data_IF_562479044461
#
_entry.id   IF_562479044461
#
_cell.length_a   1.000
_cell.length_b   1.000
_cell.length_c   1.000
_cell.angle_alpha   90.00
_cell.angle_beta   90.00
_cell.angle_gamma   90.00
#
_symmetry.space_group_name_H-M   'P 1'
#
loop_
_entity.id
_entity.type
_entity.pdbx_description
1 polymer ?
#
# COMPACT_ATOMS: atom_id res chain seq x y z
N UNK A 1 -10.31 1.42 2.60
CA UNK A 1 -11.17 -0.31 2.16
C UNK A 1 -10.15 -0.97 1.60
N UNK A 2 -8.68 -0.67 0.62
CA UNK A 2 -8.12 -1.70 -0.08
C UNK A 2 -6.81 -1.69 1.11
N UNK A 3 -6.93 -1.35 2.17
CA UNK A 3 -5.72 -2.08 3.52
C UNK A 3 -6.62 -2.25 4.50
N UNK A 4 -7.26 -2.53 4.62
CA UNK A 4 -8.77 -2.50 6.01
C UNK A 4 -8.06 -3.84 6.92
N UNK A 5 -8.01 -5.07 6.86
CA UNK A 5 -7.69 -5.91 7.24
C UNK A 5 -6.38 -6.50 7.06
N UNK A 6 -5.55 -5.27 6.83
CA UNK A 6 -3.94 -5.40 6.96
C UNK A 6 -3.27 -5.70 8.54
N UNK A 7 -2.60 -6.87 8.72
CA UNK A 7 -2.28 -6.60 9.93
C UNK A 7 -0.80 -6.80 10.06
N UNK A 8 -0.06 -5.97 10.25
CA UNK A 8 1.69 -5.59 10.95
C UNK A 8 1.80 -5.97 12.01
N UNK A 9 0.89 -6.24 13.28
CA UNK A 9 1.82 -6.58 14.70
C UNK A 9 1.50 -5.77 15.47
N UNK A 10 1.14 -4.56 14.94
CA UNK A 10 0.61 -3.30 15.82
C UNK A 10 -0.54 -2.52 15.24
N UNK A 11 -1.61 -1.82 15.98
CA UNK A 11 -2.97 -1.22 15.80
C UNK A 11 -2.26 -0.07 14.97
N UNK A 12 -0.75 0.69 15.89
CA UNK A 12 -0.36 2.19 15.08
C UNK A 12 0.40 1.92 13.96
N UNK A 13 0.80 0.39 13.21
CA UNK A 13 1.94 0.48 12.27
C UNK A 13 0.44 0.68 11.28
N UNK A 14 -0.26 -0.41 11.23
CA UNK A 14 -1.49 -0.68 10.39
C UNK A 14 -2.01 0.89 10.29
N UNK A 15 -2.75 1.97 11.33
CA UNK A 15 -2.96 2.99 11.14
C UNK A 15 -2.21 3.87 10.08
N UNK A 16 -0.84 3.54 10.25
CA UNK A 16 -0.11 4.24 9.81
C UNK A 16 0.23 4.25 8.48
N UNK A 17 0.09 2.93 8.16
CA UNK A 17 -0.06 2.49 6.52
C UNK A 17 -1.34 3.27 6.08
N UNK A 18 -2.42 3.19 6.91
CA UNK A 18 -3.90 3.76 5.85
C UNK A 18 -3.22 4.94 5.74
N UNK A 19 -2.96 5.72 6.91
CA UNK A 19 -2.84 7.40 6.91
C UNK A 19 -1.86 7.47 5.30
N UNK A 20 -0.45 7.07 5.25
CA UNK A 20 0.80 7.26 4.28
C UNK A 20 0.14 6.40 2.86
N UNK A 21 -0.79 5.73 2.57
CA UNK A 21 -1.35 5.27 1.32
C UNK A 21 -2.42 6.55 1.00
N UNK A 22 -2.98 6.95 2.00
CA UNK A 22 -3.96 8.25 1.42
C UNK A 22 -3.55 9.07 1.40
N UNK A 23 -1.78 9.72 2.02
CA UNK A 23 -1.41 10.90 1.67
C UNK A 23 -1.01 10.45 0.39
N UNK A 24 -0.44 9.72 -0.31
CA UNK A 24 0.29 9.46 -1.22
C UNK A 24 -0.72 8.94 -2.77
N UNK A 25 -1.93 8.24 -1.86
CA UNK A 25 -2.89 7.95 -3.36
C UNK A 25 -3.45 9.46 -3.33
N UNK A 26 -3.88 10.19 -2.96
CA UNK A 26 -4.44 11.48 -2.84
C UNK A 26 -3.59 12.11 -3.97
N UNK A 27 -2.04 12.26 -4.05
CA UNK A 27 -0.64 12.86 -4.81
C UNK A 27 -0.08 11.73 -5.49
N UNK A 28 -0.65 10.84 -6.52
CA UNK A 28 0.05 9.85 -6.82
C UNK A 28 1.42 10.37 -7.98
N UNK A 29 1.11 11.54 -8.27
CA UNK A 29 2.54 12.38 -8.72
C UNK A 29 4.17 13.22 -8.20
N UNK A 30 3.45 13.44 -6.97
CA UNK A 30 4.29 14.34 -5.78
C UNK A 30 5.39 12.93 -5.20
N UNK A 31 6.04 13.97 -4.98
CA UNK A 31 7.21 12.97 -4.02
C UNK A 31 6.72 13.25 -2.49
N UNK A 32 7.39 12.20 -2.04
CA UNK A 32 6.55 11.38 -0.39
C UNK A 32 6.94 13.02 0.69
N UNK A 33 8.04 14.08 0.35
CA UNK A 33 8.22 15.47 1.21
C UNK A 33 6.68 16.14 0.69
N UNK A 34 6.40 16.19 -0.51
CA UNK A 34 5.52 17.05 -1.21
C UNK A 34 4.22 16.25 -1.09
N UNK A 35 3.73 14.97 -0.70
CA UNK A 35 2.36 14.42 -0.02
C UNK A 35 2.48 14.28 0.97
N UNK A 36 3.50 14.60 2.01
CA UNK A 36 3.35 14.50 3.13
C UNK A 36 2.89 16.29 3.72
N UNK A 37 2.26 16.27 4.91
CA UNK A 37 1.86 17.47 5.82
C UNK A 37 3.07 18.64 6.02
N UNK A 38 3.89 17.52 6.91
CA UNK A 38 4.59 18.02 7.48
C UNK A 38 6.37 18.01 8.10
N UNK A 39 6.97 17.76 8.13
CA UNK A 39 8.66 17.31 8.52
C UNK A 39 8.26 15.63 8.94
N UNK A 40 7.61 15.73 10.34
CA UNK A 40 7.41 14.66 11.37
C UNK A 40 6.53 13.61 10.63
N UNK A 41 5.78 14.15 9.46
CA UNK A 41 5.60 13.42 8.52
C UNK A 41 6.06 12.90 7.70
N UNK A 42 7.51 13.16 7.02
CA UNK A 42 7.70 12.78 5.93
C UNK A 42 8.97 11.69 6.45
N UNK A 43 9.32 11.85 8.04
CA UNK A 43 10.14 10.97 8.28
C UNK A 43 9.77 10.03 9.05
N UNK A 44 8.37 9.97 9.25
CA UNK A 44 7.72 8.68 10.07
C UNK A 44 7.25 8.06 8.62
N UNK A 45 7.13 8.84 7.28
CA UNK A 45 7.04 7.46 6.36
C UNK A 45 7.91 6.98 6.02
N UNK A 46 9.64 7.28 5.52
CA UNK A 46 10.63 6.59 5.77
C UNK A 46 10.71 5.76 6.89
N UNK A 47 10.86 6.41 7.98
CA UNK A 47 10.87 4.98 9.14
C UNK A 47 10.19 4.32 9.22
N UNK A 48 8.70 4.42 8.29
CA UNK A 48 7.97 3.02 8.59
C UNK A 48 8.60 2.31 7.60
N UNK A 49 8.88 2.91 6.37
CA UNK A 49 9.76 1.67 5.26
C UNK A 49 10.53 1.15 5.59
N UNK A 50 11.59 1.39 6.09
CA UNK A 50 13.05 1.13 7.14
C UNK A 50 12.36 0.02 8.27
N UNK A 51 11.56 0.24 9.30
CA UNK A 51 11.00 -0.82 9.70
C UNK A 51 10.93 -2.62 9.31
N UNK A 52 11.92 -2.74 10.00
CA UNK A 52 11.95 -4.30 9.71
C UNK A 52 10.43 -5.43 10.14
N UNK A 53 9.55 -4.49 11.12
CA UNK A 53 8.54 -4.97 11.78
C UNK A 53 7.45 -4.99 10.70
N UNK A 54 7.37 -4.35 9.59
CA UNK A 54 6.21 -3.86 8.76
C UNK A 54 6.86 -4.82 7.68
N UNK A 55 5.97 -5.57 6.88
CA UNK A 55 6.09 -6.58 6.26
C UNK A 55 4.98 -6.55 5.06
N UNK A 56 5.92 -6.16 3.69
CA UNK A 56 5.64 -5.77 2.15
C UNK A 56 4.74 -7.27 1.87
N UNK A 57 4.99 -7.74 2.01
CA UNK A 57 3.90 -8.69 2.21
C UNK A 57 2.59 -9.12 2.84
N UNK A 58 2.72 -8.70 3.64
CA UNK A 58 1.78 -8.50 4.24
C UNK A 58 0.66 -7.41 3.81
N UNK A 59 1.28 -6.39 3.56
CA UNK A 59 0.87 -5.24 2.95
C UNK A 59 0.23 -5.82 1.40
N UNK A 60 1.05 -6.17 0.67
CA UNK A 60 0.93 -6.68 -0.74
C UNK A 60 -0.70 -7.91 -0.78
N UNK A 61 -0.80 -8.99 0.52
CA UNK A 61 -1.66 -10.08 0.93
C UNK A 61 -2.68 -8.76 1.09
N UNK A 62 -3.42 -7.92 1.59
CA UNK A 62 -4.13 -6.85 2.33
C UNK A 62 -4.74 -6.62 0.98
N UNK A 63 -4.01 -5.91 0.18
CA UNK A 63 -4.88 -5.39 -1.22
C UNK A 63 -5.42 -6.39 -2.14
N UNK A 64 -4.30 -7.50 -2.55
CA UNK A 64 -4.83 -8.92 -3.19
C UNK A 64 -5.94 -9.57 -2.46
N UNK A 65 -6.55 -9.56 -1.39
CA UNK A 65 -7.49 -10.22 -0.72
C UNK A 65 -8.89 -9.19 -1.11
N UNK A 66 -8.80 -8.13 -1.38
CA UNK A 66 -9.75 -6.84 -1.76
C UNK A 66 -9.30 -7.17 -2.92
N UNK A 67 -8.85 -6.77 -3.66
CA UNK A 67 -9.04 -7.02 -5.43
C UNK A 67 -9.88 -8.77 -5.45
N UNK A 68 -9.70 -9.48 -5.06
CA UNK A 68 -10.00 -11.10 -5.43
C UNK A 68 -11.35 -10.81 -4.84
N UNK A 69 -11.57 -10.28 -3.55
CA UNK A 69 -13.37 -9.86 -3.14
C UNK A 69 -13.89 -9.42 -3.77
N UNK A 70 -13.69 -8.30 -4.29
CA UNK A 70 -14.59 -7.38 -5.71
C UNK A 70 -14.62 -8.37 -6.52
N UNK A 71 -13.69 -8.87 -7.14
CA UNK A 71 -13.54 -9.81 -8.51
C UNK A 71 -14.27 -10.44 -8.66
N UNK A 72 -15.31 -11.01 -7.47
CA UNK A 72 -16.29 -12.06 -7.02
C UNK A 72 -17.54 -12.03 -7.60
N UNK A 73 -17.83 -10.55 -7.61
CA UNK A 73 -19.13 -9.88 -8.01
C UNK A 73 -19.39 -10.70 -9.63
N UNK A 74 -18.10 -10.31 -9.86
CA UNK A 74 -18.32 -10.58 -12.32
C UNK A 74 -18.12 -12.34 -12.37
N UNK A 75 -18.96 -12.47 -13.56
CA UNK A 75 -18.51 -13.99 -14.06
C UNK A 75 -17.24 -13.80 -14.89
N UNK A 76 -17.13 -13.22 -15.48
CA UNK A 76 -15.31 -13.05 -16.20
C UNK A 76 -14.62 -11.70 -16.08
N UNK A 77 -13.22 -12.50 -15.27
CA UNK A 77 -12.10 -11.19 -15.08
C UNK A 77 -11.22 -11.54 -15.75
N UNK A 78 -10.69 -10.52 -16.70
CA UNK A 78 -9.06 -10.28 -16.89
C UNK A 78 -8.32 -10.14 -16.66
N UNK A 79 -6.60 -11.23 -16.23
CA UNK A 79 -5.85 -11.02 -15.29
C UNK A 79 -4.58 -10.61 -16.11
N UNK A 80 -4.08 -9.54 -16.59
CA UNK A 80 -3.28 -8.65 -17.25
C UNK A 80 -2.03 -9.34 -16.48
N UNK A 81 -0.92 -9.41 -16.95
CA UNK A 81 0.45 -10.14 -16.85
C UNK A 81 1.19 -9.49 -17.99
N UNK A 82 2.57 -8.82 -17.50
CA UNK A 82 3.13 -8.31 -18.35
C UNK A 82 4.64 -8.60 -17.25
N UNK A 83 5.99 -9.21 -18.27
CA UNK A 83 6.92 -8.99 -17.39
C UNK A 83 7.92 -8.44 -17.82
N UNK A 84 8.10 -7.44 -16.87
CA UNK A 84 8.77 -5.94 -16.92
C UNK A 84 10.67 -6.67 -17.97
N UNK A 85 11.34 -7.96 -17.13
CA UNK A 85 12.36 -8.25 -17.41
C UNK A 85 12.44 -8.79 -18.70
N UNK A 86 11.56 -8.78 -19.35
CA UNK A 86 11.15 -9.84 -20.57
C UNK A 86 12.02 -8.31 -22.06
N UNK A 87 12.11 -7.47 -21.73
CA UNK A 87 13.14 -6.06 -22.67
C UNK A 87 14.28 -5.91 -21.86
N UNK A 88 15.33 -7.02 -22.84
CA UNK A 88 16.34 -6.52 -22.57
C UNK A 88 17.38 -7.57 -23.88
#
# INVERSE_FOLDING_TARGET
EELWDVDLGDARRNRRLVKIVGDLGAQPNESVPQASRDEAAVQGVYEFWDNARVSDKEILRAHQRRTVERTAGYETVSAIECDRSQEC
#
